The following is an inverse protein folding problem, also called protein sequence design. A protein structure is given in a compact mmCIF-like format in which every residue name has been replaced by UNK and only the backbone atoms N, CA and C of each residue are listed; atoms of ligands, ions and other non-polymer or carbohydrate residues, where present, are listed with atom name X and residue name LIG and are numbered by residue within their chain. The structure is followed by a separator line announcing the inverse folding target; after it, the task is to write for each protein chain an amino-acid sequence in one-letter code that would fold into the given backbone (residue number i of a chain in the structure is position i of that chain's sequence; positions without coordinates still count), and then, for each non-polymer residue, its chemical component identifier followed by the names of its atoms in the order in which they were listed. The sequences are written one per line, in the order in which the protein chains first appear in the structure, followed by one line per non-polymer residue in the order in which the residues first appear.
data_IF_635688965802
#
_entry.id   IF_635688965802
#
_cell.length_a   1.000
_cell.length_b   1.000
_cell.length_c   1.000
_cell.angle_alpha   90.00
_cell.angle_beta   90.00
_cell.angle_gamma   90.00
#
_symmetry.space_group_name_H-M   'P 1'
#
loop_
_entity.id
_entity.type
_entity.pdbx_description
1 polymer ?
#
# COMPACT_ATOMS: atom_id res chain seq x y z
N UNK A 1 -4.32 -43.33 29.32
CA UNK A 1 -5.28 -43.59 28.15
C UNK A 1 -6.52 -42.74 28.17
N UNK A 2 -5.75 -41.54 27.85
CA UNK A 2 -6.35 -40.78 26.59
C UNK A 2 -7.69 -40.86 25.93
N UNK A 3 -8.47 -39.47 26.27
CA UNK A 3 -9.27 -39.40 25.28
C UNK A 3 -9.38 -38.11 25.33
N UNK A 4 -9.19 -37.46 24.09
CA UNK A 4 -9.05 -36.10 23.81
C UNK A 4 -10.24 -36.24 22.85
N UNK A 5 -10.70 -34.58 23.35
CA UNK A 5 -12.54 -34.49 22.18
C UNK A 5 -11.42 -33.28 21.41
N UNK A 6 -12.08 -33.29 20.25
CA UNK A 6 -11.39 -32.28 19.20
C UNK A 6 -12.43 -30.80 19.30
N UNK A 7 -11.56 -30.03 18.94
CA UNK A 7 -12.39 -28.38 19.11
C UNK A 7 -13.27 -28.34 18.04
N UNK A 8 -14.21 -27.65 18.81
CA UNK A 8 -15.67 -27.19 17.94
C UNK A 8 -15.08 -25.77 17.53
N UNK A 9 -15.37 -25.39 16.20
CA UNK A 9 -15.54 -24.51 15.30
C UNK A 9 -16.58 -23.23 15.49
N UNK A 10 -15.41 -22.30 16.74
CA UNK A 10 -16.48 -21.42 16.99
C UNK A 10 -16.95 -20.10 16.06
N UNK A 11 -17.83 -19.66 15.36
CA UNK A 11 -17.98 -19.35 14.34
C UNK A 11 -18.06 -17.33 14.50
N UNK A 12 -17.49 -17.15 13.66
CA UNK A 12 -16.62 -15.90 13.47
C UNK A 12 -17.59 -14.62 13.20
N UNK A 13 -18.65 -14.74 13.01
CA UNK A 13 -19.64 -13.66 12.43
C UNK A 13 -19.78 -12.87 13.38
N UNK A 14 -19.88 -13.16 14.91
CA UNK A 14 -20.70 -11.93 15.92
C UNK A 14 -19.68 -10.69 15.98
N UNK A 15 -18.48 -11.44 16.08
CA UNK A 15 -17.38 -10.69 16.20
C UNK A 15 -17.29 -9.26 15.25
N UNK A 16 -17.79 -9.58 13.80
CA UNK A 16 -17.64 -8.37 12.60
C UNK A 16 -19.10 -7.80 12.89
N UNK A 17 -20.28 -8.23 13.58
CA UNK A 17 -21.22 -7.18 13.85
C UNK A 17 -20.74 -6.27 14.95
N UNK A 18 -20.00 -7.01 16.17
CA UNK A 18 -19.93 -6.01 17.15
C UNK A 18 -19.23 -4.99 16.97
N UNK A 19 -18.00 -5.46 15.92
CA UNK A 19 -17.08 -4.03 15.89
C UNK A 19 -18.26 -2.96 14.94
N UNK A 20 -18.65 -3.08 14.21
CA UNK A 20 -19.54 -2.30 13.04
C UNK A 20 -20.45 -1.62 13.60
N UNK A 21 -20.96 -1.95 15.24
CA UNK A 21 -21.56 -1.29 16.03
C UNK A 21 -20.62 -0.29 16.85
N UNK A 22 -19.80 -0.58 17.25
CA UNK A 22 -18.44 -0.04 17.85
C UNK A 22 -18.03 1.30 17.13
N UNK A 23 -17.97 0.88 15.71
CA UNK A 23 -17.23 2.16 14.91
C UNK A 23 -18.73 3.10 14.67
N UNK A 24 -19.79 2.45 14.51
CA UNK A 24 -21.11 3.30 14.68
C UNK A 24 -21.50 4.55 15.73
N UNK A 25 -21.64 4.31 16.96
CA UNK A 25 -21.44 4.70 18.02
C UNK A 25 -20.35 5.80 17.99
N UNK A 26 -18.98 5.55 18.03
CA UNK A 26 -18.02 5.90 17.73
C UNK A 26 -18.15 7.13 17.05
N UNK A 27 -18.46 6.97 15.96
CA UNK A 27 -18.89 8.48 14.62
C UNK A 27 -20.15 9.31 14.80
N UNK A 28 -21.16 8.46 15.55
CA UNK A 28 -22.21 9.41 16.14
C UNK A 28 -21.87 10.53 17.32
N UNK A 29 -20.75 10.33 18.37
CA UNK A 29 -20.22 10.73 19.20
C UNK A 29 -19.25 11.77 18.11
N UNK A 30 -18.84 11.37 17.81
CA UNK A 30 -17.15 12.09 17.13
C UNK A 30 -17.92 13.09 15.87
N UNK A 31 -19.50 12.93 15.86
CA UNK A 31 -20.16 13.82 14.15
C UNK A 31 -20.37 15.17 14.05
N UNK A 32 -20.21 15.61 15.46
CA UNK A 32 -20.48 16.87 15.53
C UNK A 32 -18.92 17.79 15.13
N UNK A 33 -18.76 17.87 14.46
CA UNK A 33 -17.83 18.75 13.67
C UNK A 33 -16.75 18.82 12.98
N UNK A 34 -16.61 18.34 11.84
CA UNK A 34 -15.55 18.59 10.81
C UNK A 34 -15.74 18.57 9.04
N UNK A 35 -16.12 19.28 8.85
CA UNK A 35 -16.72 19.58 7.44
C UNK A 35 -15.81 19.35 6.46
N UNK A 36 -15.50 18.10 5.49
CA UNK A 36 -14.80 17.78 4.51
C UNK A 36 -13.81 17.68 4.22
N UNK A 37 -13.04 16.90 4.35
CA UNK A 37 -12.33 15.99 3.97
C UNK A 37 -12.85 14.77 3.75
N UNK A 38 -13.27 14.05 2.36
CA UNK A 38 -13.58 13.02 2.00
C UNK A 38 -12.75 12.05 2.86
N UNK A 39 -13.44 11.48 3.81
CA UNK A 39 -12.91 10.54 5.14
C UNK A 39 -12.95 9.53 4.01
N UNK A 40 -11.41 9.25 2.95
CA UNK A 40 -10.97 7.82 3.15
C UNK A 40 -10.96 6.94 4.86
N UNK A 41 -11.43 6.47 4.93
CA UNK A 41 -11.38 5.11 5.95
C UNK A 41 -10.44 4.87 5.76
N UNK A 42 -9.20 4.36 6.75
CA UNK A 42 -8.16 4.11 7.18
C UNK A 42 -8.24 2.83 6.08
N UNK A 43 -9.11 2.23 5.79
CA UNK A 43 -9.35 0.66 5.26
C UNK A 43 -8.88 1.02 3.80
N UNK A 44 -9.57 2.16 3.26
CA UNK A 44 -9.85 2.70 1.93
C UNK A 44 -8.32 2.98 1.84
N UNK A 45 -7.43 3.68 2.05
CA UNK A 45 -5.65 3.83 2.01
C UNK A 45 -5.51 2.66 1.93
N UNK A 46 -5.37 1.55 2.94
CA UNK A 46 -4.62 0.04 2.65
C UNK A 46 -4.96 -0.23 1.23
N UNK A 47 -6.04 -0.15 0.66
CA UNK A 47 -6.51 -1.15 -0.56
C UNK A 47 -6.69 -0.12 -1.59
N UNK A 48 -5.93 0.91 -1.26
CA UNK A 48 -5.92 1.87 -2.42
C UNK A 48 -5.52 1.20 -3.63
N UNK A 49 -4.38 0.68 -3.50
CA UNK A 49 -3.48 0.05 -4.86
C UNK A 49 -4.79 -1.07 -5.32
N UNK A 50 -4.97 -1.93 -4.76
CA UNK A 50 -5.83 -3.25 -4.56
C UNK A 50 -6.49 -2.70 -5.53
N UNK A 51 -7.52 -1.80 -5.30
CA UNK A 51 -8.46 -1.42 -6.22
C UNK A 51 -8.26 -0.22 -7.42
N UNK A 52 -7.39 -0.61 -7.99
CA UNK A 52 -6.60 -0.03 -9.17
C UNK A 52 -7.42 -0.87 -10.31
N UNK A 53 -7.24 -0.15 -11.48
CA UNK A 53 -8.43 -0.58 -12.46
C UNK A 53 -7.87 -1.84 -12.91
N UNK A 54 -8.17 -3.47 -13.24
CA UNK A 54 -7.53 -4.69 -13.51
C UNK A 54 -6.55 -4.62 -14.87
N UNK A 55 -6.66 -3.44 -15.46
CA UNK A 55 -6.02 -3.56 -16.69
C UNK A 55 -4.80 -2.76 -16.08
N UNK A 56 -4.95 -1.80 -15.41
CA UNK A 56 -3.75 -1.37 -15.15
C UNK A 56 -3.29 -1.79 -14.00
N UNK A 57 -3.51 -3.06 -13.10
CA UNK A 57 -3.00 -3.92 -12.32
C UNK A 57 -1.93 -5.18 -13.15
N UNK A 58 -2.74 -4.99 -14.37
CA UNK A 58 -2.33 -5.97 -15.41
C UNK A 58 -0.44 -5.54 -16.05
N UNK A 59 -0.51 -4.47 -16.58
CA UNK A 59 0.21 -3.83 -17.10
C UNK A 59 0.75 -3.72 -16.34
N UNK A 60 1.39 -3.48 -14.67
CA UNK A 60 2.05 -3.11 -13.68
C UNK A 60 2.61 -4.16 -13.50
N UNK A 61 1.84 -5.84 -13.67
CA UNK A 61 2.14 -6.71 -13.18
C UNK A 61 3.20 -7.44 -14.71
N UNK A 62 2.74 -7.18 -15.74
CA UNK A 62 3.60 -7.44 -16.90
C UNK A 62 5.25 -7.34 -16.63
N UNK A 63 5.25 -5.63 -16.29
CA UNK A 63 6.41 -4.57 -15.86
C UNK A 63 6.93 -5.65 -14.84
N UNK A 64 6.62 -6.17 -13.92
CA UNK A 64 6.98 -6.79 -12.53
C UNK A 64 7.64 -8.06 -12.75
N UNK A 65 6.80 -8.55 -13.68
CA UNK A 65 6.96 -10.54 -13.89
C UNK A 65 8.67 -10.38 -14.88
N UNK A 66 8.35 -8.94 -15.92
CA UNK A 66 9.27 -8.82 -17.22
C UNK A 66 11.10 -9.28 -16.59
N UNK A 67 11.62 -9.78 -17.23
CA UNK A 67 12.96 -10.21 -17.10
C UNK A 67 13.90 -9.19 -18.14
N UNK A 68 12.96 -8.39 -19.14
CA UNK A 68 13.77 -7.23 -20.35
C UNK A 68 14.13 -5.91 -19.86
N UNK A 69 14.36 -5.97 -18.46
CA UNK A 69 15.03 -4.34 -17.98
C UNK A 69 15.92 -4.81 -17.86
N UNK A 70 16.97 -3.34 -18.02
CA UNK A 70 18.40 -3.74 -17.65
C UNK A 70 18.82 -3.01 -16.45
N UNK A 71 17.90 -2.59 -15.84
CA UNK A 71 18.56 -1.99 -14.64
C UNK A 71 17.12 -1.76 -13.94
N UNK A 72 17.13 -2.37 -12.39
CA UNK A 72 16.04 -1.89 -11.58
C UNK A 72 15.49 -0.49 -11.57
N UNK A 73 16.44 0.15 -11.85
CA UNK A 73 15.68 2.05 -12.11
C UNK A 73 14.83 1.62 -13.54
N UNK A 74 14.96 1.67 -14.63
CA UNK A 74 14.32 1.05 -15.66
C UNK A 74 12.99 0.47 -15.43
N UNK A 75 13.27 -0.59 -14.54
CA UNK A 75 12.28 -1.07 -14.30
C UNK A 75 10.81 -0.90 -13.72
N UNK A 76 11.47 -0.05 -12.52
CA UNK A 76 10.72 0.67 -11.55
C UNK A 76 10.11 1.72 -11.83
N UNK A 77 11.09 2.72 -12.78
CA UNK A 77 10.26 3.83 -13.30
C UNK A 77 8.86 3.62 -14.65
N UNK A 78 9.34 2.42 -15.46
CA UNK A 78 8.14 1.64 -16.27
C UNK A 78 6.75 1.64 -15.29
N UNK A 79 7.04 0.35 -14.20
CA UNK A 79 6.39 0.62 -12.85
C UNK A 79 5.66 1.27 -12.74
N UNK A 80 5.56 2.47 -12.45
CA UNK A 80 5.22 3.56 -11.97
C UNK A 80 4.49 4.43 -13.15
N UNK A 81 5.10 4.40 -14.22
CA UNK A 81 4.45 4.77 -15.30
C UNK A 81 3.34 3.82 -16.16
N UNK A 82 3.31 2.78 -15.57
CA UNK A 82 1.90 1.44 -15.93
C UNK A 82 1.39 1.80 -14.89
N UNK A 83 1.52 2.21 -14.09
CA UNK A 83 0.35 2.56 -13.03
C UNK A 83 -0.42 4.30 -13.04
N UNK A 84 0.45 5.10 -14.03
CA UNK A 84 0.17 6.02 -13.94
C UNK A 84 0.80 7.23 -12.90
N UNK A 85 1.44 6.54 -12.20
CA UNK A 85 2.10 7.33 -10.98
C UNK A 85 3.09 8.38 -11.10
N UNK A 86 3.12 9.38 -10.96
CA UNK A 86 4.12 10.46 -11.23
C UNK A 86 5.63 10.83 -10.02
N UNK A 87 6.40 9.93 -9.61
CA UNK A 87 7.01 10.13 -8.06
C UNK A 87 7.73 11.72 -8.52
N UNK A 88 7.63 12.54 -7.13
CA UNK A 88 8.74 13.84 -7.10
C UNK A 88 9.81 12.77 -6.22
N UNK A 89 11.04 12.80 -7.17
CA UNK A 89 12.05 12.46 -6.43
C UNK A 89 13.63 13.18 -6.15
N UNK A 90 13.78 13.39 -5.60
CA UNK A 90 14.42 14.28 -4.30
C UNK A 90 15.51 13.36 -3.61
N UNK A 91 17.04 14.24 -3.54
CA UNK A 91 18.16 13.62 -2.79
C UNK A 91 18.30 13.90 -1.88
N UNK A 92 18.30 13.49 -0.06
CA UNK A 92 18.11 13.55 0.53
C UNK A 92 19.66 14.15 1.61
N UNK A 93 20.08 15.14 2.24
CA UNK A 93 21.42 15.47 2.81
C UNK A 93 21.47 14.60 4.06
N UNK A 94 22.09 13.32 4.45
CA UNK A 94 22.53 11.96 4.79
C UNK A 94 24.00 12.37 5.28
N UNK A 95 24.39 11.73 6.64
CA UNK A 95 25.56 11.62 7.10
C UNK A 95 26.01 9.97 6.80
N UNK A 96 25.83 9.45 5.80
CA UNK A 96 25.72 8.04 5.25
C UNK A 96 26.63 8.48 3.92
N UNK A 97 27.30 7.74 3.56
CA UNK A 97 27.99 7.50 2.73
C UNK A 97 27.94 7.53 1.47
N UNK A 98 26.80 7.28 1.27
CA UNK A 98 25.79 6.51 0.12
C UNK A 98 24.77 7.84 0.69
N UNK A 99 24.13 8.42 -1.08
CA UNK A 99 22.88 9.23 -0.47
C UNK A 99 21.44 8.80 -0.15
N UNK A 100 20.91 9.40 0.31
CA UNK A 100 19.22 8.78 0.66
C UNK A 100 18.58 9.09 -0.62
N UNK A 101 17.71 8.71 -1.37
CA UNK A 101 16.81 9.00 -2.26
C UNK A 101 15.66 9.04 -1.40
N UNK A 102 14.47 9.67 -2.15
CA UNK A 102 13.30 10.15 -1.02
C UNK A 102 12.18 10.12 -2.36
N UNK A 103 11.00 9.03 -2.65
CA UNK A 103 10.44 9.72 -3.67
C UNK A 103 9.36 9.13 -3.01
N UNK A 104 8.38 10.51 -3.32
CA UNK A 104 7.04 11.42 -2.75
C UNK A 104 5.98 10.63 -4.15
N UNK A 105 5.29 9.70 -3.91
CA UNK A 105 4.46 9.15 -5.05
C UNK A 105 3.09 10.45 -5.15
N UNK A 106 3.09 10.71 -6.06
CA UNK A 106 1.81 12.09 -6.41
C UNK A 106 0.56 10.92 -7.06
N UNK A 107 0.21 10.51 -5.50
CA UNK A 107 -1.28 10.44 -5.52
C UNK A 107 -2.19 10.53 -4.63
N UNK A 108 -3.64 9.69 -4.55
CA UNK A 108 -4.68 10.16 -3.55
C UNK A 108 -4.48 9.80 -2.14
N UNK A 109 -2.99 9.20 -2.03
CA UNK A 109 -2.56 8.89 -0.40
C UNK A 109 -1.61 9.52 -0.26
N UNK A 110 -0.64 9.90 0.65
CA UNK A 110 0.75 9.65 1.20
C UNK A 110 1.45 8.76 0.77
N UNK A 111 1.78 8.35 0.30
CA UNK A 111 3.54 7.30 0.21
C UNK A 111 4.64 7.93 -0.04
N UNK A 112 5.83 7.90 0.56
CA UNK A 112 6.95 8.43 0.59
C UNK A 112 7.87 6.69 0.92
N UNK A 113 8.48 6.75 -0.03
CA UNK A 113 9.26 6.04 0.19
C UNK A 113 11.25 6.62 0.24
N UNK A 114 11.81 6.30 1.41
CA UNK A 114 13.10 6.72 1.44
C UNK A 114 14.37 5.62 1.62
N UNK A 115 15.13 5.22 0.59
CA UNK A 115 16.35 4.97 0.91
C UNK A 115 17.16 4.81 0.52
N UNK A 116 18.43 3.91 0.24
CA UNK A 116 19.43 4.40 -0.58
C UNK A 116 19.56 4.45 -2.08
N UNK A 117 20.36 5.01 -2.74
CA UNK A 117 20.28 5.18 -3.94
C UNK A 117 20.61 3.39 -4.63
N UNK A 118 21.28 2.72 -4.07
CA UNK A 118 21.64 1.61 -4.62
C UNK A 118 20.25 0.45 -4.46
N UNK A 119 19.37 0.91 -2.76
CA UNK A 119 18.31 0.00 -2.97
C UNK A 119 16.86 0.34 -3.28
N UNK A 120 16.79 1.83 -3.34
CA UNK A 120 14.99 2.86 -3.58
C UNK A 120 14.23 1.89 -4.57
N UNK A 121 15.15 1.95 -5.80
CA UNK A 121 14.41 1.29 -6.87
C UNK A 121 13.63 -0.12 -7.14
N UNK A 122 14.55 -1.27 -6.17
CA UNK A 122 14.12 -2.43 -6.06
C UNK A 122 13.09 -2.25 -5.16
N UNK A 123 13.08 -1.50 -3.34
CA UNK A 123 11.85 -0.89 -2.81
C UNK A 123 10.90 -0.30 -3.60
N UNK A 124 10.81 0.40 -4.45
CA UNK A 124 10.02 0.57 -5.01
C UNK A 124 9.25 -0.99 -5.78
N UNK A 125 9.45 -1.48 -5.98
CA UNK A 125 9.31 -2.73 -6.87
C UNK A 125 8.58 -3.58 -6.09
N UNK A 126 9.46 -3.72 -4.85
CA UNK A 126 8.56 -4.68 -4.08
C UNK A 126 7.14 -4.24 -3.33
N UNK A 127 7.18 -2.78 -3.07
CA UNK A 127 6.36 -2.40 -2.41
C UNK A 127 5.24 -2.46 -3.39
N UNK A 128 4.91 -2.40 -4.90
CA UNK A 128 3.54 -2.64 -5.78
C UNK A 128 3.69 -3.92 -5.91
N UNK A 129 4.56 -4.76 -5.89
CA UNK A 129 4.23 -6.19 -5.56
C UNK A 129 3.78 -6.40 -4.42
N UNK A 130 3.90 -6.32 -3.81
CA UNK A 130 2.81 -6.31 -1.94
C UNK A 130 1.26 -5.88 -2.04
N UNK A 131 1.50 -4.04 -2.59
CA UNK A 131 0.45 -3.00 -2.63
C UNK A 131 -0.81 -3.75 -3.58
N UNK A 132 -0.28 -4.27 -5.03
CA UNK A 132 -1.41 -4.50 -5.70
C UNK A 132 -1.76 -5.86 -5.95
N UNK A 133 -1.09 -6.73 -5.16
CA UNK A 133 -2.12 -8.35 -4.54
C UNK A 133 -3.03 -8.11 -3.95
#
# INVERSE_FOLDING_TARGET
MATSKQPEVLDSSEDSEAARRIVSVFREINGAGREDLKKSTFFDRHNYFKNFDPLVKKAAFEVIHSDDYESSQQKAMSLLSALNIKPTITTLNSMSKEPLMCFELNCEIDVVLVAQESKIYDDVIHYFTTMLA
#
